data_IF_523820116110
#
_entry.id   IF_523820116110
#
_cell.length_a   1.000
_cell.length_b   1.000
_cell.length_c   1.000
_cell.angle_alpha   90.00
_cell.angle_beta   90.00
_cell.angle_gamma   90.00
#
_symmetry.space_group_name_H-M   'P 1'
#
loop_
_entity.id
_entity.type
_entity.pdbx_description
1 polymer ?
#
# COMPACT_ATOMS: atom_id res chain seq x y z
N UNK A 1 -30.67 25.93 -0.88
CA UNK A 1 -30.81 25.12 0.02
C UNK A 1 -31.46 23.50 -0.49
N UNK A 2 -31.61 23.47 -1.63
CA UNK A 2 -32.45 21.90 -2.04
C UNK A 2 -31.23 20.78 -2.87
N UNK A 3 -30.13 21.23 -3.34
CA UNK A 3 -28.97 20.39 -3.22
C UNK A 3 -28.79 19.32 -2.28
N UNK A 4 -28.57 19.92 -0.86
CA UNK A 4 -27.46 19.19 0.17
C UNK A 4 -28.63 18.44 0.58
N UNK A 5 -30.01 18.76 0.31
CA UNK A 5 -31.26 17.68 0.79
C UNK A 5 -31.74 16.47 -0.20
N UNK A 6 -31.43 16.69 -1.40
CA UNK A 6 -31.11 15.90 -2.39
C UNK A 6 -30.04 14.89 -2.82
N UNK A 7 -28.58 15.16 -1.65
CA UNK A 7 -27.38 14.27 -2.05
C UNK A 7 -27.73 13.43 -0.58
N UNK A 8 -28.52 13.92 0.76
CA UNK A 8 -28.81 13.32 1.66
C UNK A 8 -29.69 12.35 1.65
N UNK A 9 -30.87 12.53 0.74
CA UNK A 9 -31.77 11.32 0.35
C UNK A 9 -30.98 9.68 -0.89
N UNK A 10 -30.30 10.60 -1.29
CA UNK A 10 -29.27 9.57 -2.36
C UNK A 10 -28.64 8.38 -1.40
N UNK A 11 -27.90 9.07 -0.39
CA UNK A 11 -27.51 8.51 0.79
C UNK A 11 -28.56 7.75 1.66
N UNK A 12 -29.31 7.86 1.66
CA UNK A 12 -30.42 7.47 2.52
C UNK A 12 -31.09 6.18 2.30
N UNK A 13 -31.26 5.97 0.46
CA UNK A 13 -31.97 4.88 0.11
C UNK A 13 -31.59 3.40 -0.65
N UNK A 14 -30.04 3.01 0.58
CA UNK A 14 -29.64 2.37 0.54
C UNK A 14 -29.43 1.09 1.71
N UNK A 15 -30.54 1.31 2.85
CA UNK A 15 -30.46 0.71 3.99
C UNK A 15 -31.92 0.48 3.72
N UNK A 16 -32.24 -0.88 3.29
CA UNK A 16 -33.16 -1.90 2.91
C UNK A 16 -32.54 -3.17 3.70
N UNK A 17 -32.77 -3.69 4.63
CA UNK A 17 -32.66 -4.55 5.38
C UNK A 17 -32.38 -5.82 4.39
N UNK A 18 -31.31 -5.86 5.09
CA UNK A 18 -29.89 -7.65 5.36
C UNK A 18 -29.35 -7.57 6.73
N UNK A 19 -29.44 -8.26 7.87
CA UNK A 19 -28.59 -8.37 8.90
C UNK A 19 -27.63 -9.22 8.20
N UNK A 20 -26.00 -8.39 8.44
CA UNK A 20 -25.18 -9.35 8.24
C UNK A 20 -24.15 -8.13 9.17
N UNK A 21 -23.63 -8.21 10.14
CA UNK A 21 -22.65 -7.56 10.45
C UNK A 21 -21.93 -7.51 9.31
N UNK A 22 -21.62 -6.05 9.01
CA UNK A 22 -20.53 -5.58 8.23
C UNK A 22 -19.63 -5.48 8.60
N UNK A 23 -18.48 -7.10 8.49
CA UNK A 23 -16.73 -7.16 8.89
C UNK A 23 -16.54 -6.85 7.71
N UNK A 24 -16.33 -5.28 8.04
CA UNK A 24 -15.32 -4.73 6.89
C UNK A 24 -14.50 -5.44 6.00
N UNK A 25 -14.53 -6.26 4.57
CA UNK A 25 -13.79 -6.64 4.06
C UNK A 25 -12.48 -6.68 4.05
N UNK A 26 -11.17 -7.33 4.69
CA UNK A 26 -9.60 -7.52 5.14
C UNK A 26 -8.97 -7.55 4.22
N UNK A 27 -8.42 -6.35 3.68
CA UNK A 27 -7.73 -6.88 2.75
C UNK A 27 -6.22 -6.74 2.97
N UNK A 28 -5.54 -7.55 2.64
CA UNK A 28 -4.17 -8.06 2.94
C UNK A 28 -2.73 -7.09 2.40
N UNK A 29 -3.39 -7.13 1.31
CA UNK A 29 -2.60 -5.95 0.14
C UNK A 29 -3.26 -5.38 -0.50
N UNK A 30 -2.47 -4.21 -1.52
CA UNK A 30 -2.98 -3.36 -2.64
C UNK A 30 -3.39 -4.70 -3.90
N UNK A 31 -3.30 -5.94 -3.98
CA UNK A 31 -3.48 -6.55 -5.11
C UNK A 31 -5.04 -6.98 -4.93
N UNK A 32 -5.18 -7.83 -3.22
CA UNK A 32 -6.99 -7.99 -3.12
C UNK A 32 -7.22 -6.99 -2.99
N UNK A 33 -7.26 -5.51 -3.31
CA UNK A 33 -7.85 -4.35 -3.44
C UNK A 33 -7.79 -4.03 -4.59
N UNK A 34 -7.62 -4.03 -5.63
CA UNK A 34 -7.35 -3.85 -7.31
C UNK A 34 -8.48 -5.01 -7.12
N UNK A 35 -8.19 -6.06 -6.66
CA UNK A 35 -9.15 -7.15 -7.55
C UNK A 35 -10.61 -7.23 -6.93
N UNK A 36 -10.93 -6.55 -5.83
CA UNK A 36 -11.83 -6.23 -5.56
C UNK A 36 -12.75 -4.91 -5.92
N UNK A 37 -12.40 -4.47 -7.12
CA UNK A 37 -12.22 -3.85 -8.38
C UNK A 37 -12.23 -1.78 -7.66
N UNK A 38 -11.41 -1.46 -6.34
CA UNK A 38 -10.81 -0.60 -6.26
C UNK A 38 -9.55 -0.14 -6.89
N UNK A 39 -9.64 0.61 -8.10
CA UNK A 39 -8.75 1.04 -9.21
C UNK A 39 -8.31 1.70 -8.90
N UNK A 40 -8.56 2.71 -8.04
CA UNK A 40 -7.74 4.66 -8.11
C UNK A 40 -6.61 4.45 -7.28
N UNK A 41 -5.12 4.92 -7.62
CA UNK A 41 -4.27 4.91 -6.73
C UNK A 41 -4.66 6.05 -5.67
N UNK A 42 -3.64 5.62 -4.19
CA UNK A 42 -4.56 6.19 -3.34
C UNK A 42 -4.07 5.41 -2.38
N UNK A 43 -4.11 6.07 -0.68
CA UNK A 43 -3.78 5.40 0.88
C UNK A 43 -4.48 4.73 1.07
N UNK A 44 -4.71 2.92 1.39
CA UNK A 44 -5.05 1.87 1.68
C UNK A 44 -5.08 1.76 2.79
N UNK A 45 -5.76 1.02 3.73
CA UNK A 45 -5.38 0.03 4.93
C UNK A 45 -5.52 -1.17 4.75
N UNK A 46 -4.35 -1.56 4.84
CA UNK A 46 -4.11 -2.93 4.68
C UNK A 46 -3.70 -4.37 6.00
N UNK A 47 -4.50 -5.20 6.03
CA UNK A 47 -4.66 -5.85 7.66
C UNK A 47 -2.97 -7.16 6.97
N UNK A 48 -2.47 -6.95 7.65
CA UNK A 48 -0.96 -7.88 8.22
C UNK A 48 -1.34 -8.82 8.48
N UNK A 49 -1.85 -8.73 9.88
CA UNK A 49 -2.59 -10.03 10.94
C UNK A 49 -4.18 -9.17 11.03
N UNK A 50 -4.86 -10.32 12.30
CA UNK A 50 -5.91 -10.25 12.92
C UNK A 50 -6.03 -8.93 13.39
N UNK A 51 -4.88 -8.47 14.06
CA UNK A 51 -4.85 -7.15 15.00
C UNK A 51 -3.82 -5.91 14.32
N UNK A 52 -3.04 -6.19 13.29
CA UNK A 52 -2.44 -5.55 12.90
C UNK A 52 -2.83 -4.88 11.62
N UNK A 53 -2.78 -3.71 11.10
CA UNK A 53 -3.17 -2.60 10.35
C UNK A 53 -1.80 -1.54 10.29
N UNK A 54 -1.86 -1.32 9.00
CA UNK A 54 -0.83 -0.32 8.25
C UNK A 54 -1.30 0.46 6.57
N UNK A 55 -1.19 1.35 7.10
CA UNK A 55 -1.59 2.17 5.94
C UNK A 55 -0.38 2.50 5.36
N UNK A 56 -0.91 2.07 3.35
CA UNK A 56 0.02 1.79 2.33
C UNK A 56 -0.58 2.81 1.27
N UNK A 57 0.74 2.95 -0.03
CA UNK A 57 0.25 3.39 -0.92
C UNK A 57 0.20 2.57 -2.08
N UNK A 58 -1.07 2.29 -2.74
CA UNK A 58 -1.42 1.25 -3.70
C UNK A 58 -1.39 2.29 -5.20
N UNK A 59 -0.51 1.99 -5.86
CA UNK A 59 -0.50 2.11 -7.11
C UNK A 59 -1.48 0.92 -7.96
N UNK A 60 -2.39 1.44 -8.50
CA UNK A 60 -3.50 0.69 -9.16
C UNK A 60 -3.58 1.07 -10.85
N UNK A 61 -2.65 1.91 -11.27
CA UNK A 61 -2.44 1.87 -13.05
C UNK A 61 -1.01 1.78 -12.79
N UNK A 62 -0.07 1.75 -12.75
CA UNK A 62 0.97 0.96 -13.20
C UNK A 62 1.10 -0.23 -13.47
N UNK A 63 1.52 -1.11 -14.94
CA UNK A 63 1.96 -2.66 -14.47
C UNK A 63 0.92 -3.61 -14.71
N UNK A 64 -0.25 -3.01 -14.77
CA UNK A 64 -1.61 -3.57 -13.96
C UNK A 64 -2.19 -4.02 -12.73
N UNK A 65 -1.81 -2.62 -12.17
CA UNK A 65 -2.17 -2.36 -10.74
C UNK A 65 -1.89 -3.04 -9.83
N UNK A 66 -2.61 -2.87 -8.55
CA UNK A 66 -2.65 -3.56 -7.11
C UNK A 66 -1.02 -3.61 -6.52
N UNK A 67 -0.14 -2.93 -7.03
CA UNK A 67 0.95 -2.54 -6.15
C UNK A 67 0.83 -1.98 -4.93
N UNK A 68 1.61 -2.72 -3.72
CA UNK A 68 1.86 -2.19 -2.54
C UNK A 68 3.28 -1.53 -2.89
N UNK A 69 3.42 0.20 -2.64
CA UNK A 69 4.13 0.64 -2.46
C UNK A 69 5.45 0.79 -1.62
N UNK A 70 6.67 0.22 -1.58
CA UNK A 70 7.50 -0.27 -0.15
C UNK A 70 7.83 1.09 -0.07
N UNK A 71 8.88 1.57 -1.16
CA UNK A 71 9.70 2.31 -0.99
C UNK A 71 9.35 3.97 -2.14
N UNK A 72 9.21 5.55 -2.01
CA UNK A 72 9.64 6.18 -3.08
C UNK A 72 10.60 7.15 -2.98
N UNK A 73 11.04 7.21 -4.47
CA UNK A 73 12.08 8.75 -4.35
C UNK A 73 11.33 9.46 -5.41
N UNK A 74 11.52 10.63 -5.17
CA UNK A 74 10.83 11.20 -6.26
C UNK A 74 11.44 12.85 -6.51
N UNK A 75 11.79 13.63 -5.26
CA UNK A 75 12.57 15.01 -5.53
C UNK A 75 13.70 15.27 -4.79
N UNK A 76 14.13 14.41 -3.83
CA UNK A 76 15.31 14.33 -2.55
C UNK A 76 14.99 14.92 -1.81
N UNK A 77 13.93 15.28 -1.18
CA UNK A 77 13.51 16.29 -0.19
C UNK A 77 13.61 15.62 0.92
N UNK A 78 13.33 14.39 0.93
CA UNK A 78 13.47 13.76 2.22
C UNK A 78 15.30 12.72 2.58
N UNK A 79 15.62 13.05 3.37
CA UNK A 79 16.99 12.17 4.20
C UNK A 79 16.84 10.26 4.13
N UNK A 80 17.57 9.94 3.53
CA UNK A 80 17.57 8.34 3.44
C UNK A 80 18.74 7.63 4.42
N UNK A 81 19.83 8.72 4.74
CA UNK A 81 20.54 8.49 6.05
C UNK A 81 19.86 8.15 7.00
N UNK A 82 19.11 7.63 7.21
CA UNK A 82 18.87 7.12 8.50
C UNK A 82 19.12 5.93 9.36
N UNK A 83 18.59 5.71 10.80
CA UNK A 83 19.25 4.66 11.76
C UNK A 83 18.70 3.72 11.23
N UNK A 84 18.98 2.40 12.15
CA UNK A 84 18.70 1.09 11.88
C UNK A 84 17.07 1.07 12.13
N UNK A 85 16.57 1.77 13.57
CA UNK A 85 15.30 2.02 13.65
C UNK A 85 14.77 2.60 13.03
N UNK A 86 14.66 3.69 12.23
CA UNK A 86 13.97 4.00 12.00
C UNK A 86 14.15 3.34 10.17
N UNK A 87 14.74 2.57 9.38
CA UNK A 87 14.44 1.63 8.95
C UNK A 87 13.99 0.20 9.01
N UNK A 88 13.74 0.13 10.38
CA UNK A 88 12.77 -1.00 10.88
C UNK A 88 11.55 -0.47 10.86
N UNK A 89 11.15 0.70 11.37
CA UNK A 89 10.18 1.44 11.77
C UNK A 89 9.14 1.93 10.71
N UNK A 90 10.16 2.58 10.05
CA UNK A 90 9.78 3.08 8.57
C UNK A 90 9.59 4.60 8.81
N UNK A 91 9.81 5.51 7.55
CA UNK A 91 9.68 6.64 7.67
C UNK A 91 9.12 7.45 6.25
N UNK A 92 8.83 8.97 6.68
CA UNK A 92 7.89 9.41 5.00
C UNK A 92 7.06 9.57 5.23
N UNK A 93 6.38 9.95 3.98
CA UNK A 93 4.94 10.13 3.35
C UNK A 93 4.71 9.83 2.39
N UNK A 94 3.56 8.77 2.62
CA UNK A 94 2.79 7.59 1.75
C UNK A 94 2.58 8.53 0.24
N UNK A 95 2.36 9.84 0.42
CA UNK A 95 2.13 10.84 -0.85
C UNK A 95 3.45 11.31 -1.19
N UNK A 96 4.45 11.42 -0.65
CA UNK A 96 5.71 11.43 -1.12
C UNK A 96 6.79 10.91 -1.39
N UNK A 97 7.73 10.97 -0.49
CA UNK A 97 9.11 10.24 -0.42
C UNK A 97 9.35 9.49 0.95
N UNK A 98 9.01 7.78 0.93
CA UNK A 98 9.54 7.35 1.97
C UNK A 98 10.04 5.83 1.72
N UNK A 99 9.91 5.21 2.83
CA UNK A 99 10.48 3.89 3.27
C UNK A 99 9.56 3.21 4.14
N UNK A 100 8.80 2.12 4.00
CA UNK A 100 7.74 1.53 4.54
C UNK A 100 7.77 0.63 5.65
N UNK A 101 8.78 0.30 5.87
CA UNK A 101 9.38 0.04 7.65
C UNK A 101 10.09 -1.33 6.93
N UNK A 102 11.19 -1.85 7.46
CA UNK A 102 11.60 -3.12 7.01
C UNK A 102 10.66 -4.70 8.30
N UNK A 103 10.23 -4.15 9.39
CA UNK A 103 9.30 -4.55 10.12
C UNK A 103 8.03 -5.36 9.50
N UNK A 104 7.50 -4.62 8.85
CA UNK A 104 6.14 -4.14 8.15
C UNK A 104 6.71 -5.23 6.62
N UNK A 105 7.61 -4.49 5.78
CA UNK A 105 7.50 -5.54 4.64
C UNK A 105 7.78 -7.07 4.67
N UNK A 106 8.63 -7.24 5.89
CA UNK A 106 9.13 -8.96 6.74
C UNK A 106 7.56 -9.15 6.81
N UNK A 107 6.72 -9.16 7.24
CA UNK A 107 5.21 -9.40 7.95
C UNK A 107 4.62 -9.17 6.68
N UNK A 108 4.62 -8.66 5.62
CA UNK A 108 4.14 -8.63 4.24
C UNK A 108 4.50 -10.12 3.33
N UNK A 109 5.54 -9.74 3.67
CA UNK A 109 6.49 -10.76 2.07
C UNK A 109 6.77 -12.06 2.95
N UNK A 110 6.23 -12.77 4.61
CA UNK A 110 6.16 -13.54 4.65
C UNK A 110 4.70 -14.39 4.89
N UNK A 111 3.61 -13.57 4.64
CA UNK A 111 2.36 -14.27 4.00
C UNK A 111 2.25 -14.92 3.10
N UNK A 112 2.65 -15.15 1.93
CA UNK A 112 2.84 -15.48 0.42
C UNK A 112 4.11 -15.26 -0.39
N UNK A 113 3.87 -15.66 -1.84
CA UNK A 113 4.75 -15.13 -2.84
C UNK A 113 4.67 -13.74 -3.22
N UNK A 114 5.05 -12.98 -2.86
CA UNK A 114 5.13 -11.43 -3.52
C UNK A 114 6.10 -11.53 -4.99
N UNK A 115 6.10 -10.60 -5.65
CA UNK A 115 6.67 -10.20 -6.81
C UNK A 115 7.23 -9.02 -6.16
N UNK A 116 8.79 -8.92 -6.83
CA UNK A 116 8.89 -7.08 -6.86
C UNK A 116 9.47 -6.26 -8.23
N UNK A 117 8.69 -5.09 -8.43
CA UNK A 117 9.24 -4.44 -9.48
C UNK A 117 9.80 -3.02 -9.18
N UNK A 118 10.96 -2.73 -9.51
CA UNK A 118 11.80 -2.08 -9.33
C UNK A 118 11.41 -0.91 -10.84
N UNK A 119 10.91 0.41 -10.28
CA UNK A 119 11.00 1.26 -11.62
C UNK A 119 12.11 2.59 -10.97
N UNK A 120 12.87 2.88 -12.17
CA UNK A 120 13.81 4.20 -12.13
C UNK A 120 13.49 4.89 -12.94
N UNK A 121 13.47 6.08 -13.17
CA UNK A 121 13.88 7.46 -13.95
C UNK A 121 14.38 7.49 -14.05
N UNK A 122 15.28 8.04 -15.18
CA UNK A 122 16.43 9.02 -15.39
C UNK A 122 16.10 10.43 -15.33
N UNK A 123 17.05 11.46 -15.77
CA UNK A 123 17.38 13.26 -15.54
C UNK A 123 16.55 13.58 -16.95
N UNK A 124 16.71 12.47 -17.89
CA UNK A 124 15.91 12.48 -18.95
C UNK A 124 14.22 12.10 -18.96
N UNK A 125 14.11 11.77 -18.00
CA UNK A 125 12.92 11.25 -18.03
C UNK A 125 12.35 9.80 -18.97
N UNK A 126 13.29 9.29 -18.88
CA UNK A 126 13.42 7.87 -19.19
C UNK A 126 13.25 7.10 -18.36
N UNK A 127 12.28 5.83 -18.23
CA UNK A 127 11.96 4.51 -17.44
C UNK A 127 12.64 3.60 -17.80
N UNK A 128 13.39 2.78 -16.80
CA UNK A 128 13.38 1.30 -16.84
C UNK A 128 12.43 1.19 -15.80
N UNK A 129 12.40 -0.44 -16.24
CA UNK A 129 11.98 -0.96 -14.81
C UNK A 129 12.67 -2.67 -14.24
N UNK A 130 13.00 -3.22 -13.70
CA UNK A 130 12.91 -4.68 -13.23
C UNK A 130 12.18 -5.25 -12.45
N UNK A 131 11.80 -6.57 -12.53
CA UNK A 131 11.28 -7.76 -12.38
C UNK A 131 11.60 -8.99 -11.88
N UNK A 132 11.13 -9.44 -10.19
CA UNK A 132 11.78 -10.29 -10.02
C UNK A 132 10.70 -10.86 -9.20
N UNK A 133 10.65 -12.36 -10.10
CA UNK A 133 9.25 -13.40 -9.75
C UNK A 133 8.69 -13.51 -7.84
N UNK A 134 9.91 -14.16 -7.28
CA UNK A 134 10.10 -14.02 -5.79
C UNK A 134 10.82 -12.48 -5.16
N UNK A 135 10.05 -12.23 -3.81
CA UNK A 135 10.02 -11.16 -3.04
C UNK A 135 10.25 -11.22 -1.53
N UNK A 136 10.99 -11.46 -1.03
CA UNK A 136 10.99 -11.39 0.73
C UNK A 136 11.89 -10.98 1.41
N UNK A 137 12.05 -10.82 2.86
CA UNK A 137 12.98 -10.37 3.30
C UNK A 137 12.97 -11.01 5.09
N UNK A 138 13.95 -11.59 5.39
CA UNK A 138 13.79 -12.40 6.50
C UNK A 138 13.25 -11.10 7.68
N UNK A 139 13.55 -12.19 8.96
CA UNK A 139 13.49 -11.62 10.30
C UNK A 139 14.21 -10.70 10.56
N UNK A 140 13.79 -9.00 12.05
CA UNK A 140 15.35 -8.91 12.25
C UNK A 140 16.12 -9.35 12.88
N UNK A 141 15.85 -10.67 13.64
CA UNK A 141 17.20 -12.03 13.81
C UNK A 141 18.05 -11.84 12.69
N UNK A 142 17.46 -12.10 11.63
CA UNK A 142 18.22 -12.44 10.57
C UNK A 142 18.59 -11.36 9.62
N UNK A 143 18.85 -9.51 10.17
CA UNK A 143 18.87 -8.61 10.13
C UNK A 143 18.46 -8.21 8.26
N UNK A 144 17.12 -8.83 8.62
CA UNK A 144 16.41 -8.64 7.04
C UNK A 144 17.05 -8.87 5.39
N UNK A 145 17.84 -10.05 5.94
CA UNK A 145 18.38 -10.52 5.11
C UNK A 145 17.74 -11.53 3.98
#
# INVERSE_FOLDING_TARGET
>A
TDTVNSLLKLCSKDRGAGDSSHEERKYRDCSEIFQAGFNNSGVYTIHISTQETKKVYCNMEAAGGGWSVIQRRKDGTMDFQRTWKEYKMGFGSLFGEHWLGNEFVFLLTSQRPYNLRVEVTDWDGQQAFSHYDRFYIGSEKQNYR
#
